data_IF_646479025174
#
_entry.id   IF_646479025174
#
_cell.length_a   1.000
_cell.length_b   1.000
_cell.length_c   1.000
_cell.angle_alpha   90.00
_cell.angle_beta   90.00
_cell.angle_gamma   90.00
#
_symmetry.space_group_name_H-M   'P 1'
#
loop_
_entity.id
_entity.type
_entity.pdbx_description
1 polymer ?
#
# COMPACT_ATOMS: atom_id res chain seq x y z
N UNK A 1 -9.33 34.83 23.96
CA UNK A 1 -9.37 35.13 22.37
C UNK A 1 -8.30 34.19 21.63
N UNK A 2 -6.91 35.02 21.84
CA UNK A 2 -5.37 34.03 20.99
C UNK A 2 -5.52 32.67 21.32
N UNK A 3 -5.92 32.19 22.41
CA UNK A 3 -5.88 30.55 22.49
C UNK A 3 -7.11 29.74 21.39
N UNK A 4 -7.98 30.57 21.34
CA UNK A 4 -9.13 29.91 20.40
C UNK A 4 -9.22 30.17 18.87
N UNK A 5 -8.09 31.18 18.85
CA UNK A 5 -7.32 31.00 16.80
C UNK A 5 -6.40 30.83 17.26
N UNK A 6 -5.46 29.78 18.47
CA UNK A 6 -4.68 28.81 18.15
C UNK A 6 -5.34 27.65 17.62
N UNK A 7 -5.91 27.26 18.24
CA UNK A 7 -6.72 25.64 18.42
C UNK A 7 -7.04 25.35 17.27
N UNK A 8 -8.18 26.72 16.81
CA UNK A 8 -8.30 26.23 15.28
C UNK A 8 -7.25 26.79 14.41
N UNK A 9 -6.15 27.48 14.47
CA UNK A 9 -4.93 27.06 13.66
C UNK A 9 -4.69 25.15 13.72
N UNK A 10 -3.99 24.77 14.54
CA UNK A 10 -3.94 23.56 15.04
C UNK A 10 -4.42 22.58 14.82
N UNK A 11 -6.15 22.87 14.43
CA UNK A 11 -6.81 21.89 14.08
C UNK A 11 -6.59 21.66 12.39
N UNK A 12 -6.73 22.99 12.07
CA UNK A 12 -6.87 22.91 10.34
C UNK A 12 -5.60 22.55 9.96
N UNK A 13 -4.48 22.04 10.44
CA UNK A 13 -2.91 21.90 10.35
C UNK A 13 -3.34 20.37 9.94
N UNK A 14 -3.43 19.64 11.66
CA UNK A 14 -3.69 18.61 11.70
C UNK A 14 -5.00 17.95 11.17
N UNK A 15 -5.95 18.74 10.66
CA UNK A 15 -6.97 18.13 9.35
C UNK A 15 -5.74 18.10 7.79
N UNK A 16 -5.37 18.69 7.72
CA UNK A 16 -4.19 18.66 6.22
C UNK A 16 -3.33 17.47 6.26
N UNK A 17 -2.76 17.49 7.54
CA UNK A 17 -1.97 15.96 7.82
C UNK A 17 -2.35 15.15 8.01
N UNK A 18 -3.71 14.91 8.04
CA UNK A 18 -4.57 13.53 8.21
C UNK A 18 -4.83 13.22 6.97
N UNK A 19 -5.10 14.41 6.37
CA UNK A 19 -5.63 14.25 4.50
C UNK A 19 -4.40 13.69 3.58
N UNK A 20 -3.53 14.59 4.27
CA UNK A 20 -1.80 14.06 3.10
C UNK A 20 -1.60 12.36 2.82
N UNK A 21 -1.53 12.15 4.82
CA UNK A 21 -0.98 10.59 5.81
C UNK A 21 -2.43 9.79 4.80
N UNK A 22 -3.12 9.75 5.00
CA UNK A 22 -4.41 9.29 3.96
C UNK A 22 -4.08 8.71 2.32
N UNK A 23 -3.39 9.91 1.69
CA UNK A 23 -3.37 9.86 0.83
C UNK A 23 -2.02 9.12 -0.03
N UNK A 24 -0.87 9.24 1.04
CA UNK A 24 0.39 8.32 1.34
C UNK A 24 0.03 7.22 1.26
N UNK A 25 -1.02 6.66 2.43
CA UNK A 25 -1.85 5.18 2.70
C UNK A 25 -1.71 5.03 1.60
N UNK A 26 -2.84 5.68 0.89
CA UNK A 26 -3.72 4.39 -0.37
C UNK A 26 -2.62 4.40 -1.38
N UNK A 27 -1.60 5.43 -1.86
CA UNK A 27 -0.82 5.12 -2.50
C UNK A 27 0.61 3.81 -2.26
N UNK A 28 1.00 3.74 -0.89
CA UNK A 28 1.18 3.14 -0.68
C UNK A 28 0.53 1.50 -0.96
N UNK A 29 -0.87 1.55 -0.50
CA UNK A 29 -1.16 0.45 -0.72
C UNK A 29 -2.03 -0.29 -2.36
N UNK A 30 -1.89 0.81 -2.88
CA UNK A 30 -2.32 0.63 -4.59
C UNK A 30 -0.83 -0.08 -5.16
N UNK A 31 0.72 0.38 -4.80
CA UNK A 31 1.32 0.05 -5.29
C UNK A 31 1.63 -1.84 -4.59
N UNK A 32 0.81 -1.61 -3.77
CA UNK A 32 1.27 -2.91 -3.08
C UNK A 32 0.53 -4.23 -4.03
N UNK A 33 -1.06 -3.68 -4.07
CA UNK A 33 -1.48 -4.56 -5.06
C UNK A 33 -1.75 -4.44 -6.19
N UNK A 34 -0.82 -3.31 -7.20
CA UNK A 34 -0.34 -4.33 -8.48
C UNK A 34 0.66 -5.12 -8.45
N UNK A 35 1.33 -5.23 -7.33
CA UNK A 35 2.62 -6.13 -7.31
C UNK A 35 2.00 -7.13 -6.97
N UNK A 36 1.08 -7.64 -6.31
CA UNK A 36 -0.18 -8.97 -5.96
C UNK A 36 -0.35 -9.15 -7.46
N UNK A 37 -0.96 -8.51 -7.63
CA UNK A 37 -1.78 -8.87 -9.40
C UNK A 37 -0.98 -9.37 -10.16
N UNK A 38 0.93 -8.81 -10.30
CA UNK A 38 1.46 -9.15 -11.07
C UNK A 38 2.12 -10.88 -10.80
N UNK A 39 2.00 -11.09 -9.61
CA UNK A 39 2.18 -12.31 -8.68
C UNK A 39 1.45 -13.70 -9.34
N UNK A 40 -0.12 -13.23 -9.01
CA UNK A 40 -1.20 -13.85 -9.36
C UNK A 40 -1.32 -14.32 -11.24
N UNK A 41 -1.14 -13.27 -12.35
CA UNK A 41 -1.05 -13.41 -13.04
C UNK A 41 0.46 -14.56 -13.42
N UNK A 42 1.22 -14.43 -12.99
CA UNK A 42 2.50 -15.74 -13.08
C UNK A 42 1.83 -17.03 -13.13
N UNK A 43 0.26 -17.49 -12.36
CA UNK A 43 0.02 -18.42 -12.57
C UNK A 43 -0.59 -18.90 -13.61
N UNK A 44 0.24 -19.75 -14.69
CA UNK A 44 -0.20 -20.25 -15.98
C UNK A 44 -0.42 -21.48 -16.16
N UNK A 45 -1.45 -22.30 -16.65
CA UNK A 45 -1.67 -23.18 -16.90
C UNK A 45 -0.39 -24.20 -17.86
N UNK A 46 -0.28 -25.03 -18.21
CA UNK A 46 0.92 -25.69 -18.92
C UNK A 46 -0.20 -25.83 -20.64
N UNK A 47 0.96 -25.58 -21.37
CA UNK A 47 0.20 -25.76 -22.83
C UNK A 47 -0.07 -26.88 -23.43
N UNK A 48 -1.66 -27.54 -23.77
CA UNK A 48 -2.30 -27.98 -23.86
C UNK A 48 -2.66 -28.89 -25.40
N UNK A 49 -1.86 -27.71 -26.52
CA UNK A 49 -2.29 -27.74 -27.71
C UNK A 49 -0.85 -28.35 -28.65
N UNK A 50 -0.29 -28.68 -27.58
CA UNK A 50 1.18 -28.92 -28.29
C UNK A 50 1.68 -30.91 -27.97
N UNK A 51 2.86 -30.92 -29.04
CA UNK A 51 2.92 -32.34 -28.62
C UNK A 51 3.75 -32.75 -27.01
N UNK A 52 3.10 -33.56 -26.33
CA UNK A 52 3.66 -33.87 -25.08
C UNK A 52 5.14 -33.35 -24.58
N UNK A 53 6.18 -33.34 -25.46
CA UNK A 53 7.79 -33.27 -24.82
C UNK A 53 7.38 -32.06 -25.24
N UNK A 54 7.03 -31.12 -26.48
CA UNK A 54 7.32 -29.82 -26.40
C UNK A 54 6.34 -29.03 -25.78
N UNK A 55 5.50 -29.72 -25.16
CA UNK A 55 5.15 -28.99 -24.00
C UNK A 55 5.63 -28.71 -22.53
N UNK A 56 6.22 -29.72 -22.90
CA UNK A 56 6.94 -30.09 -21.03
C UNK A 56 8.22 -29.06 -21.61
N UNK A 57 8.93 -29.15 -22.28
CA UNK A 57 9.63 -28.35 -22.72
C UNK A 57 9.47 -26.33 -22.54
N UNK A 58 8.24 -26.29 -22.99
CA UNK A 58 8.13 -25.11 -23.15
C UNK A 58 7.72 -24.44 -21.37
N UNK A 59 6.65 -25.61 -20.72
CA UNK A 59 6.54 -25.50 -19.34
C UNK A 59 7.77 -24.95 -18.29
N UNK A 60 8.57 -26.08 -18.36
CA UNK A 60 10.35 -25.98 -17.95
C UNK A 60 10.59 -24.76 -18.06
N UNK A 61 10.86 -23.88 -19.47
CA UNK A 61 10.95 -22.72 -19.88
C UNK A 61 10.45 -21.75 -19.60
N UNK A 62 9.35 -21.39 -19.29
CA UNK A 62 8.61 -20.70 -18.39
C UNK A 62 8.53 -20.72 -16.91
N UNK A 63 8.69 -21.68 -16.23
CA UNK A 63 8.78 -22.11 -15.17
C UNK A 63 9.61 -21.43 -14.43
N UNK A 64 11.33 -21.93 -15.04
CA UNK A 64 12.26 -21.16 -14.88
C UNK A 64 12.28 -19.53 -14.78
N UNK A 65 11.78 -19.19 -16.23
CA UNK A 65 11.87 -17.81 -16.54
C UNK A 65 10.40 -16.63 -15.08
N UNK A 66 9.81 -17.68 -15.26
CA UNK A 66 8.47 -17.24 -13.77
C UNK A 66 9.23 -17.16 -12.14
N UNK A 67 9.82 -18.32 -11.61
CA UNK A 67 10.55 -18.17 -10.89
C UNK A 67 11.75 -17.65 -10.74
N UNK A 68 12.32 -16.63 -11.18
CA UNK A 68 13.15 -15.53 -11.50
C UNK A 68 12.20 -14.16 -11.20
N UNK A 69 11.21 -14.21 -12.07
CA UNK A 69 10.07 -13.06 -11.88
C UNK A 69 9.82 -13.04 -10.57
N UNK A 70 9.09 -14.27 -10.24
CA UNK A 70 8.37 -13.95 -8.68
C UNK A 70 9.03 -13.53 -7.90
N UNK A 71 10.89 -13.89 -7.67
CA UNK A 71 11.43 -13.55 -6.73
C UNK A 71 11.97 -12.04 -6.77
N UNK A 72 11.58 -11.52 -8.18
CA UNK A 72 11.73 -10.00 -7.82
C UNK A 72 10.74 -9.20 -7.63
N UNK A 73 9.63 -9.68 -7.34
CA UNK A 73 8.43 -9.74 -7.41
C UNK A 73 8.25 -9.56 -5.62
N UNK A 74 8.87 -10.75 -5.24
CA UNK A 74 8.30 -10.83 -3.44
C UNK A 74 9.35 -9.83 -2.60
N UNK A 75 10.69 -9.81 -3.03
CA UNK A 75 11.52 -8.71 -2.88
C UNK A 75 11.20 -6.68 -3.10
N UNK A 76 10.21 -6.60 -3.55
CA UNK A 76 9.40 -5.61 -4.59
C UNK A 76 8.53 -5.61 -3.36
N UNK A 77 7.42 -6.54 -3.40
CA UNK A 77 6.46 -6.40 -2.72
C UNK A 77 6.30 -6.57 -0.74
N UNK A 78 7.94 -6.85 -0.47
CA UNK A 78 8.46 -6.95 0.74
C UNK A 78 8.65 -5.59 1.59
N UNK A 79 8.90 -4.60 0.14
CA UNK A 79 9.50 -3.61 0.55
C UNK A 79 7.98 -2.87 0.48
N UNK A 80 7.60 -2.56 0.02
CA UNK A 80 5.90 -2.47 -0.29
C UNK A 80 5.16 -2.72 1.01
N UNK A 81 5.19 -3.69 1.61
CA UNK A 81 4.88 -4.18 2.90
C UNK A 81 5.19 -3.42 3.67
N UNK A 82 6.34 -3.43 4.04
CA UNK A 82 6.80 -2.61 5.05
C UNK A 82 6.81 -0.86 4.75
N UNK A 83 6.36 -0.32 3.76
CA UNK A 83 5.98 0.88 3.79
C UNK A 83 4.77 1.20 4.00
N UNK A 84 4.03 0.37 3.54
CA UNK A 84 2.79 0.32 3.57
C UNK A 84 1.91 0.32 5.05
N UNK A 85 2.89 -0.51 6.19
CA UNK A 85 2.51 -0.75 7.52
C UNK A 85 3.27 0.75 8.20
N UNK A 86 4.16 0.89 8.00
CA UNK A 86 4.52 2.53 8.23
C UNK A 86 3.64 3.55 8.22
N UNK A 87 3.29 3.54 6.71
CA UNK A 87 1.94 5.06 6.43
C UNK A 87 1.17 4.54 7.03
N UNK A 88 0.62 3.17 7.50
CA UNK A 88 -0.95 2.90 8.45
C UNK A 88 -0.72 3.54 9.80
N UNK A 89 0.61 3.17 10.41
CA UNK A 89 0.89 4.00 11.37
C UNK A 89 0.90 5.17 11.34
N UNK A 90 1.78 5.97 10.92
CA UNK A 90 1.51 7.15 10.86
C UNK A 90 -0.20 7.86 10.18
N UNK A 91 -0.23 7.47 9.12
CA UNK A 91 -2.14 7.70 9.25
C UNK A 91 -3.01 7.65 10.52
N UNK A 92 -2.60 6.72 10.90
CA UNK A 92 -3.82 6.09 12.19
C UNK A 92 -3.52 7.48 13.30
N UNK A 93 -1.96 7.60 13.59
CA UNK A 93 -1.44 8.78 14.42
C UNK A 93 -1.54 9.98 14.18
N UNK A 94 -1.86 10.61 12.65
CA UNK A 94 -2.20 11.43 12.43
C UNK A 94 -4.08 12.02 12.52
N UNK A 95 -4.47 11.41 12.33
CA UNK A 95 -6.35 10.91 12.62
C UNK A 95 -6.68 11.22 14.17
N UNK A 96 -5.94 10.05 14.79
CA UNK A 96 -5.82 10.68 16.12
C UNK A 96 -5.52 12.03 17.05
N UNK A 97 -4.27 12.46 16.18
CA UNK A 97 -4.29 14.10 16.85
C UNK A 97 -5.14 14.71 16.20
N UNK A 98 -5.97 14.95 14.83
CA UNK A 98 -7.00 15.25 14.43
C UNK A 98 -8.21 15.14 15.03
N UNK A 99 -8.25 13.89 15.07
CA UNK A 99 -9.90 13.90 16.50
C UNK A 99 -9.89 14.47 17.71
N UNK A 100 -8.40 14.51 18.22
CA UNK A 100 -8.14 14.85 20.01
C UNK A 100 -8.24 16.37 19.61
N UNK A 101 -7.53 17.05 18.57
CA UNK A 101 -8.04 18.50 18.55
C UNK A 101 -9.28 19.15 18.47
N UNK A 102 -9.96 18.17 17.56
CA UNK A 102 -11.53 18.40 17.18
C UNK A 102 -12.15 18.60 17.87
N UNK A 103 -12.31 17.32 19.17
CA UNK A 103 -12.75 17.21 20.54
C UNK A 103 -12.57 18.13 21.34
N UNK A 104 -10.95 18.77 21.32
CA UNK A 104 -10.71 19.76 22.56
C UNK A 104 -11.46 21.33 21.36
N UNK A 105 -11.45 21.51 20.39
CA UNK A 105 -12.09 22.67 20.20
C UNK A 105 -13.56 22.79 20.29
N UNK A 106 -14.27 21.37 19.86
CA UNK A 106 -15.69 21.84 20.59
C UNK A 106 -16.02 21.71 22.01
N UNK A 107 -15.34 21.07 22.89
CA UNK A 107 -15.47 21.27 24.68
C UNK A 107 -15.25 23.15 24.94
N UNK A 108 -14.49 23.44 23.74
CA UNK A 108 -13.99 25.08 24.26
C UNK A 108 -15.05 26.36 23.50
N UNK A 109 -16.09 25.85 22.93
CA UNK A 109 -17.11 26.24 21.89
C UNK A 109 -17.97 26.83 22.48
#
# INVERSE_FOLDING_TARGET
MKDRAKLRALQGIAALMKDQRLAQLHQAAEARAKTLARLDGLAVPAAVDLPLVSAAQVTLGYQRWADLRRSELNLMLARQTADWMERQAEARLAFGKADALGQLAEKRR
#
